data_IF_031846457794
#
_entry.id   IF_031846457794
#
_cell.length_a   1.000
_cell.length_b   1.000
_cell.length_c   1.000
_cell.angle_alpha   90.00
_cell.angle_beta   90.00
_cell.angle_gamma   90.00
#
_symmetry.space_group_name_H-M   'P 1'
#
loop_
_entity.id
_entity.type
_entity.pdbx_description
1 polymer ?
#
# COMPACT_ATOMS: atom_id res chain seq x y z
N UNK A 1 12.37 -1.91 -19.77
CA UNK A 1 13.76 -2.03 -19.48
C UNK A 1 13.86 -2.69 -18.24
N UNK A 2 15.16 -3.23 -18.48
CA UNK A 2 14.98 -4.35 -17.53
C UNK A 2 15.53 -3.56 -15.36
N UNK A 3 14.87 -4.02 -15.30
CA UNK A 3 15.04 -4.00 -13.15
C UNK A 3 16.67 -3.08 -13.08
N UNK A 4 17.78 -3.69 -13.71
CA UNK A 4 18.97 -3.71 -13.19
C UNK A 4 19.15 -2.19 -13.82
N UNK A 5 18.90 -2.06 -15.36
CA UNK A 5 19.10 -1.61 -16.07
C UNK A 5 18.73 0.24 -15.38
N UNK A 6 17.27 0.26 -15.05
CA UNK A 6 17.17 1.06 -14.52
C UNK A 6 17.57 1.47 -12.61
N UNK A 7 17.99 0.70 -12.02
CA UNK A 7 18.95 1.16 -10.90
C UNK A 7 17.68 0.72 -9.76
N UNK A 8 16.76 -0.05 -10.01
CA UNK A 8 16.08 -0.11 -8.98
C UNK A 8 16.31 -1.09 -7.67
N UNK A 9 17.41 -1.64 -7.63
CA UNK A 9 17.19 -2.35 -6.83
C UNK A 9 17.61 -4.05 -6.73
N UNK A 10 17.49 -4.96 -5.61
CA UNK A 10 17.87 -5.91 -5.98
C UNK A 10 16.48 -6.89 -6.76
N UNK A 11 16.95 -7.74 -7.50
CA UNK A 11 15.25 -8.33 -8.06
C UNK A 11 15.76 -10.16 -8.10
N UNK A 12 14.63 -10.74 -8.17
CA UNK A 12 14.72 -12.16 -8.21
C UNK A 12 15.28 -12.03 -9.61
N UNK A 13 16.46 -12.64 -9.82
CA UNK A 13 17.08 -13.25 -10.95
C UNK A 13 16.27 -14.40 -12.07
N UNK A 14 15.88 -15.48 -11.23
CA UNK A 14 14.72 -16.61 -11.78
C UNK A 14 13.14 -16.08 -11.84
N UNK A 15 12.72 -15.20 -11.07
CA UNK A 15 11.32 -14.53 -10.65
C UNK A 15 10.48 -14.77 -12.79
N UNK A 16 9.43 -14.94 -12.69
CA UNK A 16 8.93 -15.15 -13.86
C UNK A 16 8.03 -13.41 -14.15
N UNK A 17 7.94 -12.84 -12.97
CA UNK A 17 7.37 -11.22 -13.25
C UNK A 17 5.82 -11.48 -13.61
N UNK A 18 5.24 -12.54 -12.57
CA UNK A 18 3.87 -12.52 -12.43
C UNK A 18 3.57 -13.73 -11.72
N UNK A 19 2.08 -13.83 -10.99
CA UNK A 19 1.66 -14.85 -10.16
C UNK A 19 2.84 -14.92 -8.72
N UNK A 20 3.16 -15.72 -8.42
CA UNK A 20 3.72 -15.93 -7.06
C UNK A 20 5.23 -14.97 -7.24
N UNK A 21 5.65 -14.81 -8.26
CA UNK A 21 7.33 -14.38 -8.32
C UNK A 21 6.36 -12.61 -9.39
N UNK A 22 5.43 -11.93 -8.96
CA UNK A 22 4.94 -10.52 -9.35
C UNK A 22 6.00 -9.82 -8.47
N UNK A 23 6.66 -9.60 -7.30
CA UNK A 23 7.47 -9.13 -6.48
C UNK A 23 8.85 -9.23 -6.95
N UNK A 24 9.57 -8.62 -7.52
CA UNK A 24 10.97 -8.60 -7.68
C UNK A 24 11.72 -8.64 -6.80
N UNK A 25 11.21 -7.97 -5.44
CA UNK A 25 12.52 -8.17 -4.18
C UNK A 25 12.89 -9.27 -3.82
N UNK A 26 12.82 -10.19 -4.09
CA UNK A 26 13.08 -11.43 -3.21
C UNK A 26 11.79 -12.25 -2.49
N UNK A 27 10.99 -10.80 -1.57
CA UNK A 27 10.34 -11.36 -0.22
C UNK A 27 9.49 -11.75 -1.24
N UNK A 28 9.19 -13.62 -0.40
CA UNK A 28 8.42 -14.19 -1.00
C UNK A 28 7.11 -14.52 -0.01
N UNK A 29 5.56 -14.53 0.22
CA UNK A 29 4.58 -14.70 1.33
C UNK A 29 4.11 -13.64 1.03
N UNK A 30 2.61 -14.11 2.14
CA UNK A 30 1.81 -12.79 2.47
C UNK A 30 2.03 -12.78 3.63
N UNK A 31 1.20 -11.56 4.02
CA UNK A 31 1.28 -10.87 5.66
C UNK A 31 0.35 -11.66 6.03
N UNK A 32 -0.97 -12.17 5.95
CA UNK A 32 -2.45 -12.40 6.68
C UNK A 32 -2.31 -13.89 5.72
N UNK A 33 -3.07 -14.82 6.56
CA UNK A 33 -3.84 -15.84 6.31
C UNK A 33 -4.96 -15.60 4.97
N UNK A 34 -5.40 -14.77 4.47
CA UNK A 34 -6.36 -14.39 3.88
C UNK A 34 -5.89 -13.19 2.98
N UNK A 35 -5.05 -12.85 2.38
CA UNK A 35 -4.47 -11.82 1.46
C UNK A 35 -5.48 -11.17 0.73
N UNK A 36 -6.67 -11.30 0.29
CA UNK A 36 -7.70 -11.01 -0.91
C UNK A 36 -8.75 -10.58 0.13
N UNK A 37 -8.89 -10.77 1.37
CA UNK A 37 -9.76 -10.57 2.30
C UNK A 37 -9.46 -9.27 3.24
N UNK A 38 -10.40 -8.01 3.24
CA UNK A 38 -10.03 -7.22 4.41
C UNK A 38 -10.90 -7.82 5.82
N UNK A 39 -9.89 -8.09 6.48
CA UNK A 39 -10.01 -8.21 7.76
C UNK A 39 -8.90 -8.10 8.92
N UNK A 40 -9.30 -8.14 9.98
CA UNK A 40 -7.93 -7.77 10.49
C UNK A 40 -6.73 -8.96 11.17
N UNK A 41 -6.41 -9.84 10.55
CA UNK A 41 -5.80 -10.91 10.20
C UNK A 41 -4.08 -10.39 9.88
N UNK A 42 -3.88 -9.35 9.55
CA UNK A 42 -2.40 -8.56 9.54
C UNK A 42 -2.07 -8.50 10.49
N UNK A 43 -3.23 -7.63 11.83
CA UNK A 43 -2.72 -7.57 12.80
C UNK A 43 -2.62 -9.02 14.55
N UNK A 44 -3.25 -9.57 13.98
CA UNK A 44 -3.79 -11.40 14.17
C UNK A 44 -2.48 -11.69 14.09
N UNK A 45 -1.85 -12.08 12.80
CA UNK A 45 -0.25 -12.70 12.44
C UNK A 45 0.81 -11.79 13.81
N UNK A 46 0.78 -10.39 13.33
CA UNK A 46 1.82 -10.01 13.72
C UNK A 46 1.89 -9.59 15.50
N UNK A 47 1.06 -9.80 16.07
CA UNK A 47 0.96 -9.32 17.78
C UNK A 47 0.85 -10.79 17.67
N UNK A 48 0.24 -11.70 17.83
CA UNK A 48 0.52 -13.09 18.34
C UNK A 48 1.13 -14.49 17.93
N UNK A 49 2.13 -14.09 17.36
CA UNK A 49 3.24 -15.16 16.59
C UNK A 49 4.14 -14.27 17.30
N UNK A 50 5.39 -15.45 17.84
CA UNK A 50 7.15 -14.81 17.62
C UNK A 50 7.40 -14.80 16.16
N UNK A 51 8.48 -13.96 16.01
CA UNK A 51 9.61 -14.03 14.73
C UNK A 51 11.07 -14.05 14.63
N UNK A 52 11.36 -14.93 13.64
CA UNK A 52 12.65 -14.82 13.35
C UNK A 52 13.02 -14.38 12.39
N UNK A 53 14.17 -14.03 12.16
CA UNK A 53 14.56 -13.63 10.50
C UNK A 53 15.06 -15.20 9.79
N UNK A 54 14.87 -14.92 8.54
CA UNK A 54 15.18 -16.07 7.60
C UNK A 54 15.58 -15.60 6.16
N UNK A 55 15.99 -16.02 5.52
CA UNK A 55 16.29 -16.22 3.93
C UNK A 55 15.18 -16.80 2.93
N UNK A 56 14.17 -15.76 2.24
CA UNK A 56 13.85 -16.41 1.63
C UNK A 56 14.31 -17.03 0.72
N UNK A 57 13.60 -17.99 -0.29
CA UNK A 57 13.96 -18.71 -1.70
C UNK A 57 15.12 -17.88 -2.64
N UNK A 58 14.50 -16.94 -2.82
CA UNK A 58 15.18 -16.07 -3.59
C UNK A 58 16.46 -15.00 -2.83
N UNK A 59 16.48 -15.68 -1.39
CA UNK A 59 17.75 -15.22 -0.50
C UNK A 59 17.72 -13.40 -0.38
N UNK A 60 16.37 -12.97 -0.22
CA UNK A 60 16.11 -11.90 0.18
C UNK A 60 15.99 -12.21 1.92
N UNK A 61 15.65 -11.19 2.95
CA UNK A 61 15.48 -11.13 4.40
C UNK A 61 14.32 -11.22 4.40
N UNK A 62 13.94 -11.90 5.00
CA UNK A 62 11.98 -11.45 5.54
C UNK A 62 12.33 -12.35 7.23
N UNK A 63 10.97 -11.65 7.90
CA UNK A 63 10.90 -11.97 8.94
C UNK A 63 9.42 -13.61 9.19
N UNK A 64 10.20 -14.21 9.31
CA UNK A 64 8.89 -15.87 9.66
C UNK A 64 8.28 -15.98 11.02
N UNK A 65 6.89 -16.67 11.12
CA UNK A 65 6.67 -16.90 12.52
C UNK A 65 7.82 -18.22 13.06
N UNK A 66 8.40 -18.56 14.21
CA UNK A 66 8.73 -19.52 14.80
C UNK A 66 7.94 -20.92 15.06
N UNK A 67 6.53 -20.70 14.98
CA UNK A 67 5.59 -21.52 14.97
C UNK A 67 4.63 -21.26 14.37
N UNK A 68 3.52 -21.86 13.61
CA UNK A 68 2.39 -21.40 12.96
C UNK A 68 1.66 -22.82 12.72
N UNK A 69 0.12 -22.97 12.91
CA UNK A 69 -0.46 -23.83 12.49
C UNK A 69 -0.73 -24.09 11.15
N UNK A 70 -1.06 -24.96 10.69
CA UNK A 70 -1.42 -25.35 9.46
C UNK A 70 -2.54 -24.51 8.47
N UNK A 71 -3.31 -24.40 9.34
CA UNK A 71 -4.20 -23.28 8.81
C UNK A 71 -4.64 -22.19 9.18
N UNK A 72 -3.87 -21.39 9.73
CA UNK A 72 -2.95 -20.23 9.62
C UNK A 72 -2.23 -19.77 8.73
N UNK A 73 -1.74 -20.64 7.35
CA UNK A 73 -0.71 -20.59 6.25
C UNK A 73 -1.88 -19.79 5.05
N UNK A 74 -1.11 -18.67 4.49
CA UNK A 74 -1.58 -18.67 3.65
C UNK A 74 -1.67 -19.32 2.29
N UNK A 75 -2.46 -19.67 1.57
CA UNK A 75 -2.28 -20.15 0.18
C UNK A 75 -1.46 -20.06 -0.86
N UNK A 76 -0.78 -20.60 -1.74
CA UNK A 76 0.06 -20.01 -3.20
C UNK A 76 -0.93 -19.63 -3.98
N UNK A 77 -0.80 -18.47 -4.61
CA UNK A 77 -1.77 -17.70 -5.92
C UNK A 77 -1.97 -18.40 -6.98
N UNK A 78 -0.94 -19.38 -7.37
CA UNK A 78 -0.91 -20.28 -8.70
C UNK A 78 -1.86 -22.14 -8.45
N UNK A 79 -1.36 -22.33 -7.44
CA UNK A 79 -1.32 -23.47 -6.61
C UNK A 79 -1.61 -23.21 -4.91
N UNK A 80 -4.03 -23.16 -5.23
CA UNK A 80 -3.79 -23.78 -3.47
C UNK A 80 -4.00 -24.86 -2.70
N UNK A 81 -2.98 -26.01 -3.07
CA UNK A 81 -2.53 -26.98 -2.90
C UNK A 81 -1.43 -26.47 -1.66
N UNK A 82 -0.75 -25.78 -1.92
CA UNK A 82 0.63 -25.04 -1.57
C UNK A 82 0.91 -24.22 -0.48
N UNK A 83 0.77 -24.35 0.60
CA UNK A 83 1.24 -22.73 1.54
C UNK A 83 2.38 -23.18 1.81
N UNK A 84 2.39 -21.53 2.25
CA UNK A 84 3.91 -20.87 2.54
C UNK A 84 3.63 -20.26 4.32
N UNK A 85 4.65 -20.16 4.82
CA UNK A 85 4.50 -19.28 6.20
C UNK A 85 4.45 -18.07 5.96
N UNK A 86 3.45 -17.19 6.82
CA UNK A 86 3.00 -15.78 6.45
C UNK A 86 4.40 -14.85 6.94
N UNK A 87 4.70 -14.06 5.95
CA UNK A 87 6.07 -13.02 6.31
C UNK A 87 5.80 -11.58 7.11
N UNK A 88 6.48 -11.05 7.60
CA UNK A 88 6.96 -9.94 7.92
C UNK A 88 8.20 -8.99 7.35
N UNK A 89 7.80 -7.83 6.97
CA UNK A 89 9.09 -6.91 7.01
C UNK A 89 9.69 -6.38 7.74
N UNK A 90 10.88 -5.58 8.39
CA UNK A 90 11.75 -4.10 9.24
C UNK A 90 10.75 -3.49 9.71
N UNK A 91 9.72 -3.37 8.61
CA UNK A 91 8.81 -2.12 8.70
C UNK A 91 7.77 -2.98 9.80
N UNK A 92 7.48 -3.26 9.30
CA UNK A 92 6.26 -4.61 9.86
C UNK A 92 6.79 -4.97 11.38
N UNK A 93 8.39 -5.49 11.66
CA UNK A 93 8.97 -5.35 12.84
C UNK A 93 8.63 -4.25 13.96
N UNK A 94 9.11 -3.41 13.20
CA UNK A 94 9.01 -2.08 13.93
C UNK A 94 7.43 -1.24 14.55
N UNK A 95 6.41 -2.18 14.00
CA UNK A 95 5.19 -2.04 14.62
C UNK A 95 4.79 -2.65 15.98
N UNK A 96 5.69 -3.68 16.52
CA UNK A 96 5.82 -4.62 17.46
C UNK A 96 6.87 -4.16 18.73
N UNK A 97 8.18 -3.87 17.59
CA UNK A 97 9.08 -3.43 18.58
C UNK A 97 9.44 -2.36 19.45
N UNK A 98 8.71 -1.01 18.53
CA UNK A 98 8.92 -0.02 19.04
C UNK A 98 7.43 0.44 19.92
N UNK A 99 7.28 1.41 21.12
CA UNK A 99 6.49 0.64 21.99
C UNK A 99 5.42 2.07 21.92
N UNK A 100 5.68 2.86 21.17
CA UNK A 100 5.02 4.09 20.74
C UNK A 100 3.86 3.39 19.73
N UNK A 101 4.86 2.55 18.34
CA UNK A 101 4.14 2.02 17.62
C UNK A 101 3.08 0.91 17.99
N UNK A 102 3.88 -0.22 18.74
CA UNK A 102 2.92 -1.27 19.10
C UNK A 102 1.56 -0.86 20.22
N UNK A 103 1.72 -0.01 20.57
CA UNK A 103 0.22 0.63 21.42
C UNK A 103 -0.64 1.16 20.24
N UNK A 104 -0.34 1.28 19.71
CA UNK A 104 -1.32 2.17 17.96
C UNK A 104 -2.02 0.45 17.71
N UNK A 105 -0.88 -0.21 17.55
CA UNK A 105 -1.06 -1.64 16.40
C UNK A 105 -1.80 -2.61 17.10
N UNK A 106 -1.86 -2.22 18.79
CA UNK A 106 -2.80 -3.38 20.05
C UNK A 106 -4.52 -2.83 20.05
N UNK A 107 -4.12 -1.22 19.90
CA UNK A 107 -5.25 -0.57 19.92
C UNK A 107 -6.19 -1.09 18.22
N UNK A 108 -5.55 -0.85 16.92
CA UNK A 108 -5.97 -1.33 15.75
C UNK A 108 -6.35 -3.02 15.49
N UNK A 109 -5.45 -3.66 16.28
CA UNK A 109 -6.29 -5.30 16.92
C UNK A 109 -7.63 -4.98 17.62
N UNK A 110 -7.45 -4.85 18.46
CA UNK A 110 -9.09 -4.72 19.63
C UNK A 110 -9.72 -3.86 19.12
N UNK A 111 -9.95 -2.37 18.00
CA UNK A 111 -10.66 -2.04 17.48
C UNK A 111 -11.03 -2.36 16.53
N UNK A 112 -11.18 -3.23 15.51
CA UNK A 112 -11.08 -2.95 13.92
C UNK A 112 -11.98 -2.34 13.07
N UNK A 113 -13.02 -1.32 13.28
CA UNK A 113 -14.18 -0.53 12.99
C UNK A 113 -12.81 1.04 13.12
N UNK A 114 -12.16 1.05 14.33
CA UNK A 114 -11.55 2.37 14.09
C UNK A 114 -10.49 2.37 13.27
N UNK A 115 -9.82 0.98 12.79
CA UNK A 115 -8.60 0.85 11.93
C UNK A 115 -9.12 1.14 11.02
N UNK A 116 -10.53 0.86 10.73
CA UNK A 116 -10.83 0.76 8.89
C UNK A 116 -10.87 2.09 8.69
N UNK A 117 -11.54 2.89 9.69
CA UNK A 117 -11.66 4.25 9.38
C UNK A 117 -10.29 5.22 9.33
N UNK A 118 -10.02 4.94 10.29
CA UNK A 118 -8.51 5.82 10.14
C UNK A 118 -7.44 5.49 9.07
N UNK A 119 -7.51 3.90 8.22
CA UNK A 119 -6.68 3.39 7.78
C UNK A 119 -7.73 3.98 6.69
N UNK A 120 -8.79 3.99 5.81
CA UNK A 120 -9.53 4.84 4.92
C UNK A 120 -8.95 6.19 5.30
N UNK A 121 -8.95 6.95 5.94
CA UNK A 121 -8.48 8.43 5.72
C UNK A 121 -6.99 8.59 5.49
N UNK A 122 -5.71 7.19 6.14
CA UNK A 122 -4.79 7.70 5.25
C UNK A 122 -4.36 7.02 4.58
N UNK A 123 -5.36 6.44 3.27
CA UNK A 123 -5.26 5.70 2.62
C UNK A 123 -5.72 6.95 1.22
N UNK A 124 -7.07 7.59 1.92
CA UNK A 124 -7.33 9.05 0.79
C UNK A 124 -6.17 10.18 0.53
N UNK A 125 -5.63 10.23 1.87
CA UNK A 125 -4.91 11.38 1.78
C UNK A 125 -3.66 11.07 1.10
N UNK A 126 -2.79 9.36 1.09
CA UNK A 126 -1.54 9.13 0.27
C UNK A 126 -2.00 9.07 -1.28
N UNK A 127 -3.38 9.24 -1.46
CA UNK A 127 -3.62 9.48 -2.74
C UNK A 127 -4.31 10.34 -3.31
N UNK A 128 -4.55 11.28 -2.56
CA UNK A 128 -5.59 12.54 -2.72
C UNK A 128 -4.49 13.52 -2.74
N UNK A 129 -3.36 13.89 -1.83
CA UNK A 129 -2.61 15.36 -1.45
C UNK A 129 -1.77 16.15 -2.42
N UNK A 130 -1.42 15.15 -4.17
CA UNK A 130 -1.15 15.68 -4.48
C UNK A 130 -2.12 15.99 -6.33
N UNK A 131 -3.34 15.63 -5.86
CA UNK A 131 -4.60 16.41 -6.78
C UNK A 131 -5.04 17.53 -7.15
N UNK A 132 -4.49 18.30 -6.32
CA UNK A 132 -4.84 20.23 -6.01
C UNK A 132 -6.49 19.81 -5.88
N UNK A 133 -7.50 20.74 -5.57
CA UNK A 133 -7.88 21.05 -4.84
C UNK A 133 -9.31 19.85 -4.40
N UNK A 134 -10.12 19.69 -4.33
CA UNK A 134 -11.53 19.18 -4.04
C UNK A 134 -12.49 19.40 -4.93
N UNK A 135 -12.38 20.90 -5.54
CA UNK A 135 -13.28 21.18 -6.80
C UNK A 135 -12.88 20.48 -7.71
N UNK A 136 -11.92 19.64 -8.14
CA UNK A 136 -11.70 18.89 -9.24
C UNK A 136 -11.77 17.59 -8.95
N UNK A 137 -12.11 17.14 -7.90
CA UNK A 137 -12.95 15.57 -7.49
C UNK A 137 -14.31 15.33 -8.58
N UNK A 138 -14.27 14.08 -9.48
CA UNK A 138 -14.93 13.53 -9.85
C UNK A 138 -15.96 12.39 -9.37
N UNK A 139 -16.88 12.34 -9.34
CA UNK A 139 -17.70 11.38 -9.35
C UNK A 139 -18.73 12.11 -7.73
N UNK A 140 -19.80 10.66 -7.33
CA UNK A 140 -20.70 10.88 -6.00
C UNK A 140 -20.00 10.55 -4.95
N UNK A 141 -18.64 9.84 -5.14
CA UNK A 141 -18.06 9.56 -3.70
C UNK A 141 -17.24 10.39 -3.13
N UNK A 142 -17.25 11.91 -3.26
CA UNK A 142 -15.83 12.66 -3.12
C UNK A 142 -16.69 13.17 -1.91
N UNK A 143 -15.25 12.81 -0.60
CA UNK A 143 -16.28 13.56 0.58
C UNK A 143 -16.43 14.36 0.87
N UNK A 144 -17.19 15.05 1.49
CA UNK A 144 -18.27 16.33 2.10
C UNK A 144 -17.01 17.39 2.65
N UNK A 145 -16.09 16.08 3.64
CA UNK A 145 -15.26 16.76 4.48
C UNK A 145 -14.25 18.07 3.97
N UNK A 146 -13.21 18.90 4.04
CA UNK A 146 -12.31 19.29 3.90
C UNK A 146 -11.26 18.59 4.90
N UNK A 147 -10.23 17.98 4.50
CA UNK A 147 -8.96 17.49 5.50
C UNK A 147 -8.14 18.41 5.40
N UNK A 148 -7.31 18.47 6.62
CA UNK A 148 -6.36 19.78 7.14
C UNK A 148 -5.24 19.61 6.01
N UNK A 149 -4.87 18.41 5.37
CA UNK A 149 -3.75 18.45 4.12
C UNK A 149 -4.47 19.05 2.75
N UNK A 150 -5.49 19.25 2.57
CA UNK A 150 -6.11 20.30 1.58
C UNK A 150 -5.59 21.52 1.74
N UNK A 151 -5.45 21.82 0.72
CA UNK A 151 -5.24 23.44 0.55
C UNK A 151 -6.44 23.99 -0.19
N UNK A 152 -6.78 25.10 0.77
CA UNK A 152 -7.94 25.75 0.70
C UNK A 152 -7.81 26.72 -0.92
N UNK A 153 -8.40 26.47 -1.52
CA UNK A 153 -7.84 27.47 -3.29
C UNK A 153 -9.19 28.24 -3.41
N UNK A 154 -8.74 29.74 -3.26
CA UNK A 154 -10.07 30.39 -3.53
C UNK A 154 -11.16 29.75 -4.62
N UNK A 155 -12.10 29.99 -4.91
CA UNK A 155 -13.29 30.33 -5.46
C UNK A 155 -12.97 31.72 -6.17
N UNK A 156 -12.36 31.06 -7.93
CA UNK A 156 -12.78 32.29 -8.56
C UNK A 156 -13.94 32.98 -9.30
N UNK A 157 -14.23 33.99 -9.29
CA UNK A 157 -15.33 35.03 -9.80
C UNK A 157 -15.18 34.89 -10.81
N UNK A 158 -15.27 34.44 -12.09
CA UNK A 158 -15.44 33.94 -13.73
C UNK A 158 -15.26 32.70 -13.79
N UNK A 159 -15.97 32.53 -14.52
CA UNK A 159 -15.91 31.46 -15.76
C UNK A 159 -15.18 31.91 -17.04
N UNK A 160 -14.30 30.94 -17.58
CA UNK A 160 -13.76 30.99 -19.08
C UNK A 160 -14.77 30.11 -20.16
N UNK A 161 -14.84 31.33 -21.29
CA UNK A 161 -15.33 30.96 -22.16
C UNK A 161 -14.91 30.09 -23.25
N UNK A 162 -15.62 29.19 -23.87
CA UNK A 162 -15.21 28.31 -24.79
C UNK A 162 -13.71 28.79 -25.59
N UNK A 163 -13.97 30.17 -26.03
CA UNK A 163 -12.70 30.98 -26.77
C UNK A 163 -11.70 31.09 -26.09
N UNK A 164 -11.82 31.54 -25.04
CA UNK A 164 -10.35 31.64 -24.02
C UNK A 164 -9.66 30.02 -23.49
N UNK A 165 -10.66 29.64 -23.52
CA UNK A 165 -10.26 27.77 -23.50
C UNK A 165 -9.75 27.61 -24.58
N UNK A 166 -9.82 27.60 -26.08
CA UNK A 166 -9.07 27.49 -27.09
C UNK A 166 -7.63 28.26 -27.41
N UNK A 167 -7.93 29.43 -26.80
CA UNK A 167 -6.52 29.96 -26.59
C UNK A 167 -5.33 29.54 -26.25
N UNK A 168 -6.15 29.05 -24.75
CA UNK A 168 -5.41 28.67 -23.58
C UNK A 168 -4.18 27.51 -24.06
N UNK A 169 -5.24 26.58 -24.61
CA UNK A 169 -5.13 25.08 -25.17
C UNK A 169 -3.57 24.91 -26.42
N UNK A 170 -3.78 26.49 -27.49
CA UNK A 170 -2.97 26.46 -28.40
C UNK A 170 -1.56 26.99 -27.64
N UNK A 171 -1.89 27.75 -26.62
CA UNK A 171 -0.53 28.45 -25.98
C UNK A 171 -0.21 27.42 -25.05
N UNK A 172 -0.69 26.66 -24.58
CA UNK A 172 -0.20 25.60 -23.78
C UNK A 172 0.71 24.12 -24.83
N UNK A 173 -0.28 23.76 -25.84
CA UNK A 173 0.36 23.27 -27.04
C UNK A 173 2.17 23.71 -27.51
N UNK A 174 1.79 25.24 -27.84
CA UNK A 174 3.17 25.66 -28.31
C UNK A 174 4.36 26.00 -27.45
N UNK A 175 4.18 25.81 -26.17
CA UNK A 175 4.99 26.66 -24.97
C UNK A 175 5.93 25.20 -25.12
N UNK A 176 5.67 23.89 -25.52
CA UNK A 176 6.95 23.24 -25.62
C UNK A 176 6.95 22.46 -24.18
N UNK A 177 6.26 22.62 -23.22
CA UNK A 177 6.09 21.75 -22.30
C UNK A 177 5.22 20.25 -21.98
N UNK A 178 6.14 19.88 -22.10
CA UNK A 178 5.46 18.10 -22.19
C UNK A 178 5.02 17.53 -21.00
#
# INVERSE_FOLDING_TARGET
ADVNEQGFGWHDPNGKGFGRDTVSSGIEGAWTTHPTKWDNGYFDMLLNHDWELKKSPADAWQWEPITINDEDKPVDVEDPSIKYNPIMTDADMAMIKDPVYRKISERFYKEPDYFSEVFARAWFKLTHRDLGPKSRYLGSDVPDEDLIWQDPVPSVDYTLSEQEITVLKVQLLNSGLS
#
